data_IF_411937013259
#
_entry.id   IF_411937013259
#
_cell.length_a   1.000
_cell.length_b   1.000
_cell.length_c   1.000
_cell.angle_alpha   90.00
_cell.angle_beta   90.00
_cell.angle_gamma   90.00
#
_symmetry.space_group_name_H-M   'P 1'
#
loop_
_entity.id
_entity.type
_entity.pdbx_description
1 polymer ?
#
# COMPACT_ATOMS: atom_id res chain seq x y z
N UNK A 1 3.84 4.60 -20.88
CA UNK A 1 2.69 4.52 -20.71
C UNK A 1 2.26 2.85 -20.46
N UNK A 2 1.65 1.97 -19.67
CA UNK A 2 0.89 0.94 -19.95
C UNK A 2 0.22 0.59 -20.58
N UNK A 3 -0.56 -0.66 -20.81
CA UNK A 3 -1.41 -1.13 -21.56
C UNK A 3 -2.64 -0.81 -21.69
N UNK A 4 -3.11 -0.45 -20.08
CA UNK A 4 -4.14 -0.84 -19.67
C UNK A 4 -4.51 0.97 -19.69
N UNK A 5 -3.39 1.66 -19.42
CA UNK A 5 -3.42 2.99 -19.71
C UNK A 5 -3.82 3.67 -21.54
N UNK A 6 -3.19 2.93 -21.97
CA UNK A 6 -3.12 2.67 -23.66
C UNK A 6 -4.80 2.19 -24.09
N UNK A 7 -5.13 1.74 -23.64
CA UNK A 7 -6.56 1.36 -23.98
C UNK A 7 -7.26 2.28 -23.73
N UNK A 8 -7.04 2.44 -22.52
CA UNK A 8 -8.21 3.44 -21.93
C UNK A 8 -8.16 5.01 -22.50
N UNK A 9 -6.68 5.75 -23.34
CA UNK A 9 -6.53 6.60 -23.63
C UNK A 9 -7.42 6.42 -25.08
N UNK A 10 -7.18 5.35 -25.95
CA UNK A 10 -7.78 5.06 -27.24
C UNK A 10 -9.36 4.74 -27.49
N UNK A 11 -9.77 4.95 -26.13
CA UNK A 11 -11.55 5.07 -26.06
C UNK A 11 -12.06 3.43 -26.88
N UNK A 12 -11.27 2.72 -26.34
CA UNK A 12 -12.02 1.35 -26.64
C UNK A 12 -13.08 0.69 -25.82
N UNK A 13 -13.69 -0.17 -26.40
CA UNK A 13 -14.92 -0.12 -25.63
C UNK A 13 -14.48 -1.62 -24.96
N UNK A 14 -14.98 -1.68 -23.58
CA UNK A 14 -14.65 -2.73 -22.75
C UNK A 14 -15.34 -4.23 -22.95
N UNK A 15 -16.80 -3.96 -23.18
CA UNK A 15 -17.86 -4.81 -23.48
C UNK A 15 -17.55 -5.43 -25.41
N UNK A 16 -16.35 -5.06 -26.12
CA UNK A 16 -16.25 -5.47 -27.29
C UNK A 16 -14.98 -6.54 -27.06
N UNK A 17 -13.84 -6.04 -26.10
CA UNK A 17 -12.66 -7.10 -25.73
C UNK A 17 -12.49 -8.79 -26.31
N UNK A 18 -13.76 -9.43 -26.17
CA UNK A 18 -13.81 -10.88 -26.58
C UNK A 18 -14.28 -10.62 -28.35
N UNK A 19 -14.30 -10.04 -28.58
CA UNK A 19 -15.23 -9.83 -29.72
C UNK A 19 -14.33 -9.57 -30.79
N UNK A 20 -13.22 -8.86 -30.69
CA UNK A 20 -12.51 -7.73 -31.29
C UNK A 20 -11.72 -8.88 -32.58
N UNK A 21 -11.82 -8.70 -34.02
CA UNK A 21 -11.05 -9.78 -35.07
C UNK A 21 -10.23 -8.88 -35.31
N UNK A 22 -9.72 -9.56 -36.92
CA UNK A 22 -8.62 -8.92 -37.66
C UNK A 22 -8.68 -7.36 -37.89
N UNK A 23 -9.99 -6.92 -38.64
CA UNK A 23 -10.26 -5.64 -39.06
C UNK A 23 -10.42 -4.81 -37.86
N UNK A 24 -10.41 -4.97 -36.78
CA UNK A 24 -10.38 -4.12 -35.53
C UNK A 24 -9.27 -3.93 -34.78
N UNK A 25 -8.17 -5.29 -34.69
CA UNK A 25 -6.74 -5.33 -35.03
C UNK A 25 -5.97 -4.14 -35.76
N UNK A 26 -6.31 -4.30 -36.97
CA UNK A 26 -5.91 -3.32 -37.26
C UNK A 26 -6.06 -2.13 -37.38
N UNK A 27 -7.41 -1.52 -37.10
CA UNK A 27 -7.91 -0.38 -36.78
C UNK A 27 -7.31 -0.23 -35.68
N UNK A 28 -7.46 -0.70 -34.39
CA UNK A 28 -6.61 -0.07 -33.16
C UNK A 28 -4.95 0.20 -33.38
N UNK A 29 -4.54 -0.75 -34.10
CA UNK A 29 -3.07 -0.71 -34.79
C UNK A 29 -2.63 0.83 -35.20
N UNK A 30 -3.67 0.90 -36.12
CA UNK A 30 -4.19 2.65 -36.35
C UNK A 30 -3.86 3.63 -35.80
N UNK A 31 -4.67 3.67 -34.87
CA UNK A 31 -5.55 4.22 -33.73
C UNK A 31 -4.02 4.25 -32.97
N UNK A 32 -3.17 3.58 -32.27
CA UNK A 32 -2.33 3.50 -31.50
C UNK A 32 -0.44 4.40 -32.38
N UNK A 33 -0.62 3.95 -33.36
CA UNK A 33 0.37 4.43 -34.41
C UNK A 33 -0.22 6.21 -34.86
N UNK A 34 -1.42 7.02 -34.75
CA UNK A 34 -1.88 8.18 -34.96
C UNK A 34 -1.43 9.13 -33.42
N UNK A 35 -2.16 8.17 -32.26
CA UNK A 35 -1.84 8.68 -31.12
C UNK A 35 -0.12 8.59 -30.38
N UNK A 36 0.83 8.03 -30.64
CA UNK A 36 1.98 7.69 -30.71
C UNK A 36 2.96 9.14 -31.51
N UNK A 37 2.26 9.83 -32.51
CA UNK A 37 2.61 10.69 -32.98
C UNK A 37 2.58 11.86 -32.58
N UNK A 38 1.21 11.89 -31.44
CA UNK A 38 1.12 13.49 -30.87
C UNK A 38 1.21 12.84 -29.39
N UNK A 39 1.69 12.13 -28.89
CA UNK A 39 1.96 11.51 -27.35
C UNK A 39 3.24 10.89 -27.60
N UNK A 40 4.37 11.52 -26.75
CA UNK A 40 5.37 10.44 -26.68
C UNK A 40 5.68 9.64 -25.54
N UNK A 41 4.82 9.18 -24.74
CA UNK A 41 4.60 8.46 -23.46
C UNK A 41 4.26 7.23 -24.37
N UNK A 42 3.69 7.15 -25.89
CA UNK A 42 3.25 5.45 -26.10
C UNK A 42 4.81 5.08 -26.69
N UNK A 43 5.41 4.34 -26.22
CA UNK A 43 6.62 3.91 -26.69
C UNK A 43 5.82 2.54 -27.46
N UNK A 44 7.03 2.24 -28.78
CA UNK A 44 6.11 0.64 -29.54
C UNK A 44 6.16 -0.59 -28.65
N UNK A 45 6.63 -0.54 -27.66
CA UNK A 45 6.64 -1.38 -26.77
C UNK A 45 4.94 -1.91 -26.38
N UNK A 46 4.67 -0.49 -26.18
CA UNK A 46 3.49 -0.28 -24.99
C UNK A 46 2.33 -0.76 -26.28
N UNK A 47 2.56 -0.35 -27.45
CA UNK A 47 1.59 -0.76 -28.45
C UNK A 47 1.61 -2.33 -29.10
N UNK A 48 2.27 -2.82 -29.23
CA UNK A 48 2.77 -3.91 -29.62
C UNK A 48 1.85 -4.78 -28.42
N UNK A 49 2.45 -4.53 -27.10
CA UNK A 49 2.00 -5.23 -25.90
C UNK A 49 0.53 -5.27 -25.59
N UNK A 50 0.00 -4.09 -26.06
CA UNK A 50 -1.67 -3.98 -26.45
C UNK A 50 -2.18 -4.81 -27.41
N UNK A 51 -1.53 -4.70 -28.50
CA UNK A 51 -2.20 -5.89 -29.29
C UNK A 51 -2.40 -7.30 -29.38
N UNK A 52 -0.79 -7.61 -28.11
CA UNK A 52 -0.93 -8.96 -28.22
C UNK A 52 -1.70 -9.04 -27.02
N UNK A 53 -1.93 -8.69 -25.92
CA UNK A 53 -2.73 -8.80 -24.84
C UNK A 53 -4.06 -8.94 -25.51
N UNK A 54 -4.76 -8.12 -26.13
CA UNK A 54 -6.05 -8.30 -26.86
C UNK A 54 -6.26 -9.40 -27.77
N UNK A 55 -4.87 -10.09 -28.29
CA UNK A 55 -5.05 -11.14 -29.19
C UNK A 55 -5.51 -12.39 -28.62
N UNK A 56 -4.46 -12.49 -27.59
CA UNK A 56 -3.58 -14.03 -27.17
C UNK A 56 -4.52 -14.52 -25.35
N UNK A 57 -4.61 -12.72 -25.05
CA UNK A 57 -5.30 -13.14 -23.55
C UNK A 57 -6.29 -11.64 -23.27
N UNK A 58 -7.28 -11.89 -24.16
CA UNK A 58 -8.40 -11.69 -24.47
C UNK A 58 -9.30 -11.62 -22.94
N UNK A 59 -9.42 -12.73 -22.36
CA UNK A 59 -10.24 -12.91 -21.27
C UNK A 59 -9.57 -12.19 -20.12
N UNK A 60 -7.74 -12.56 -19.70
CA UNK A 60 -7.53 -11.77 -18.50
C UNK A 60 -7.37 -10.89 -18.66
N UNK A 61 -7.32 -10.04 -19.86
CA UNK A 61 -7.15 -8.48 -19.80
C UNK A 61 -8.36 -7.89 -20.05
N UNK A 62 -9.91 -8.64 -19.98
CA UNK A 62 -11.19 -8.09 -19.66
C UNK A 62 -11.25 -8.03 -18.19
N UNK A 63 -10.68 -8.77 -17.96
CA UNK A 63 -11.23 -8.95 -16.45
C UNK A 63 -10.40 -7.77 -15.34
N UNK A 64 -8.85 -7.53 -16.30
CA UNK A 64 -8.17 -6.72 -15.41
C UNK A 64 -9.12 -5.38 -15.93
N UNK A 65 -9.33 -5.04 -16.55
CA UNK A 65 -10.47 -3.74 -16.96
C UNK A 65 -11.84 -3.78 -16.16
N UNK A 66 -11.97 -5.12 -15.95
CA UNK A 66 -13.42 -4.91 -15.28
C UNK A 66 -13.27 -4.57 -13.64
N UNK A 67 -12.12 -4.97 -13.35
CA UNK A 67 -11.51 -4.74 -11.58
C UNK A 67 -11.20 -3.54 -11.44
N UNK A 68 -11.87 -2.85 -10.67
CA UNK A 68 -12.17 -1.67 -10.37
C UNK A 68 -10.65 -1.39 -9.60
N UNK A 69 -10.11 -2.04 -8.66
CA UNK A 69 -8.90 -1.76 -7.96
C UNK A 69 -7.68 -1.98 -8.84
N UNK A 70 -7.40 -3.19 -9.44
CA UNK A 70 -6.44 -2.88 -10.46
C UNK A 70 -6.35 -1.96 -11.75
N UNK A 71 -7.25 -1.77 -12.30
CA UNK A 71 -7.80 -0.94 -13.45
C UNK A 71 -7.56 0.69 -13.04
N UNK A 72 -8.16 0.96 -11.87
CA UNK A 72 -7.73 2.15 -11.01
C UNK A 72 -6.29 2.61 -10.76
N UNK A 73 -5.64 1.50 -10.59
CA UNK A 73 -4.08 1.44 -10.22
C UNK A 73 -3.38 1.77 -11.19
N UNK A 74 -3.22 1.37 -11.79
CA UNK A 74 -2.56 0.89 -13.63
C UNK A 74 -3.02 1.89 -14.45
N UNK A 75 -4.39 2.33 -14.21
CA UNK A 75 -4.63 3.42 -15.70
C UNK A 75 -4.35 4.75 -14.61
N UNK A 76 -3.91 5.16 -13.38
CA UNK A 76 -3.97 6.06 -12.56
C UNK A 76 -5.35 6.99 -12.69
N UNK A 77 -6.51 6.60 -12.60
CA UNK A 77 -7.79 6.73 -12.55
C UNK A 77 -8.62 6.83 -11.19
N UNK A 78 -9.71 6.95 -11.02
CA UNK A 78 -10.01 7.17 -9.82
C UNK A 78 -12.06 7.10 -10.13
N UNK A 79 -11.96 6.04 -10.88
CA UNK A 79 -13.38 5.49 -11.75
C UNK A 79 -14.42 5.17 -10.22
N UNK A 80 -15.57 5.20 -10.26
CA UNK A 80 -16.69 5.02 -9.23
C UNK A 80 -17.01 3.00 -9.44
N UNK A 81 -17.25 2.45 -9.25
CA UNK A 81 -18.14 1.05 -8.52
C UNK A 81 -18.95 1.66 -9.47
N UNK A 82 -20.11 1.82 -10.45
CA UNK A 82 -20.77 1.87 -11.34
C UNK A 82 -20.12 1.60 -12.91
N UNK A 83 -18.84 1.96 -13.46
CA UNK A 83 -17.92 2.25 -14.52
C UNK A 83 -17.24 0.53 -14.74
N UNK A 84 -17.47 -0.23 -13.26
CA UNK A 84 -17.42 -1.56 -13.38
C UNK A 84 -18.30 -2.82 -13.27
N UNK A 85 -19.27 -3.20 -14.32
CA UNK A 85 -20.36 -4.12 -14.26
C UNK A 85 -19.54 -5.57 -14.20
N UNK A 86 -20.42 -6.61 -13.28
CA UNK A 86 -19.48 -7.25 -12.64
C UNK A 86 -19.44 -8.43 -13.94
N UNK A 87 -18.02 -8.70 -14.58
CA UNK A 87 -17.68 -9.56 -15.20
C UNK A 87 -18.24 -10.87 -15.39
N UNK A 88 -19.03 -11.91 -15.75
CA UNK A 88 -19.05 -13.19 -15.83
C UNK A 88 -18.38 -13.91 -15.94
N UNK A 89 -16.74 -13.91 -16.17
CA UNK A 89 -15.85 -14.44 -16.83
C UNK A 89 -15.20 -15.46 -15.02
N UNK A 90 -14.83 -16.90 -15.61
CA UNK A 90 -13.97 -17.25 -14.66
C UNK A 90 -12.45 -17.36 -15.03
N UNK A 91 -11.58 -16.42 -14.54
CA UNK A 91 -10.28 -16.49 -15.14
C UNK A 91 -9.29 -16.75 -13.62
N UNK A 92 -8.37 -17.58 -13.78
CA UNK A 92 -7.99 -18.10 -12.46
C UNK A 92 -6.95 -17.41 -12.19
N UNK A 93 -6.56 -16.92 -10.94
CA UNK A 93 -5.90 -16.24 -10.19
C UNK A 93 -3.85 -16.12 -11.21
N UNK A 94 -4.08 -17.69 -11.29
CA UNK A 94 -2.90 -17.74 -11.82
C UNK A 94 -2.63 -17.26 -13.29
N UNK A 95 -3.53 -17.33 -14.06
CA UNK A 95 -3.76 -16.62 -15.44
C UNK A 95 -3.08 -15.21 -15.38
N UNK A 96 -3.90 -14.53 -14.06
CA UNK A 96 -4.16 -13.15 -14.05
C UNK A 96 -2.20 -12.87 -13.59
N UNK A 97 -2.04 -13.56 -12.59
CA UNK A 97 -0.49 -13.35 -11.99
C UNK A 97 0.28 -13.61 -13.38
N UNK A 98 0.12 -14.33 -14.20
CA UNK A 98 1.07 -14.74 -15.19
C UNK A 98 0.95 -13.27 -16.48
N UNK A 99 -0.16 -12.86 -16.21
CA UNK A 99 -0.64 -12.00 -17.48
C UNK A 99 0.08 -10.33 -16.79
N UNK A 100 0.21 -10.33 -15.23
CA UNK A 100 0.61 -9.09 -14.64
C UNK A 100 1.84 -9.17 -14.73
N UNK A 101 2.84 -10.18 -14.87
CA UNK A 101 4.11 -10.85 -14.61
C UNK A 101 4.90 -10.57 -16.33
N UNK A 102 4.16 -10.93 -17.40
CA UNK A 102 4.64 -10.55 -18.44
C UNK A 102 4.20 -8.99 -19.42
N UNK A 103 3.59 -8.27 -18.75
CA UNK A 103 2.33 -6.91 -19.23
C UNK A 103 3.12 -5.97 -18.58
N UNK A 104 2.78 -5.87 -16.96
CA UNK A 104 2.38 -5.33 -16.44
C UNK A 104 3.20 -5.04 -15.11
N UNK A 105 4.33 -5.59 -14.61
CA UNK A 105 5.34 -6.17 -13.48
C UNK A 105 6.02 -4.65 -13.22
N UNK A 106 6.96 -4.72 -14.21
CA UNK A 106 7.82 -3.08 -14.08
C UNK A 106 6.83 -1.81 -13.66
N UNK A 107 5.43 -1.49 -14.41
CA UNK A 107 4.93 -0.40 -14.26
C UNK A 107 3.98 -0.49 -12.85
N UNK A 108 3.16 -1.57 -12.59
CA UNK A 108 3.18 -2.00 -11.12
C UNK A 108 4.07 -1.82 -9.78
N UNK A 109 4.85 -1.64 -9.90
CA UNK A 109 6.46 -1.60 -9.39
C UNK A 109 6.49 -0.19 -9.26
N UNK A 110 7.12 0.60 -10.33
CA UNK A 110 7.73 2.16 -10.41
C UNK A 110 6.12 3.11 -9.69
N UNK A 111 4.49 2.09 -9.91
CA UNK A 111 3.91 2.89 -10.23
C UNK A 111 3.52 3.15 -8.30
N UNK A 112 3.46 1.79 -7.63
CA UNK A 112 3.88 1.31 -5.89
C UNK A 112 4.71 2.57 -5.55
N UNK A 113 6.36 2.20 -6.02
CA UNK A 113 6.83 3.07 -5.41
C UNK A 113 7.24 4.67 -5.31
N UNK A 114 6.80 5.00 -6.63
CA UNK A 114 6.30 6.36 -6.63
C UNK A 114 5.05 6.60 -5.64
N UNK A 115 4.08 6.09 -5.22
CA UNK A 115 2.78 6.24 -4.60
C UNK A 115 3.49 6.55 -3.06
N UNK A 116 3.91 5.25 -3.00
CA UNK A 116 4.76 5.26 -1.50
C UNK A 116 5.73 6.12 -1.05
N UNK A 117 6.55 6.84 -2.57
CA UNK A 117 7.22 7.86 -1.97
C UNK A 117 7.14 9.67 -1.39
N UNK A 118 5.59 9.39 -1.53
CA UNK A 118 4.90 10.78 -1.61
C UNK A 118 4.81 11.46 -0.46
N UNK A 119 4.39 10.46 0.56
CA UNK A 119 3.57 10.60 1.69
C UNK A 119 2.29 10.77 2.11
N UNK A 120 1.62 11.07 1.23
CA UNK A 120 0.46 11.50 0.92
C UNK A 120 -0.87 10.43 1.39
N UNK A 121 -1.69 10.65 2.76
CA UNK A 121 -2.33 9.96 2.70
C UNK A 121 -3.69 9.29 1.85
N UNK A 122 -4.19 9.56 0.53
CA UNK A 122 -4.19 8.74 -0.47
C UNK A 122 -3.74 8.06 -0.97
N UNK A 123 -2.18 8.61 -1.70
CA UNK A 123 -1.50 7.69 -1.99
C UNK A 123 -1.56 6.48 -1.28
N UNK A 124 -0.99 6.32 0.32
CA UNK A 124 -1.15 4.81 0.89
C UNK A 124 -2.09 4.30 0.99
N UNK A 125 -3.22 5.04 0.90
CA UNK A 125 -4.89 4.22 0.93
C UNK A 125 -4.80 3.84 -0.27
N UNK A 126 -4.78 4.27 -1.79
CA UNK A 126 -4.96 3.53 -2.51
C UNK A 126 -3.29 1.97 -2.53
N UNK A 127 -2.30 2.55 -2.05
CA UNK A 127 -1.71 1.07 -1.81
C UNK A 127 -2.64 -0.10 -0.72
N UNK A 128 -2.79 0.78 0.18
CA UNK A 128 -3.74 -0.33 1.09
C UNK A 128 -4.58 -1.10 0.30
N UNK A 129 -5.52 -0.72 -0.78
CA UNK A 129 -6.72 -1.02 -1.76
C UNK A 129 -5.92 -1.76 -2.77
N UNK A 130 -5.08 -1.79 -3.15
CA UNK A 130 -4.21 -2.53 -4.58
C UNK A 130 -3.72 -3.59 -3.46
N UNK A 131 -3.60 -4.00 -2.20
CA UNK A 131 -3.30 -4.74 -1.91
C UNK A 131 -3.92 -5.82 -1.13
N UNK A 132 -5.23 -5.36 -1.04
CA UNK A 132 -6.68 -6.16 -0.76
C UNK A 132 -6.96 -7.35 -2.31
N UNK A 133 -6.35 -6.86 -3.43
CA UNK A 133 -6.26 -7.46 -4.90
C UNK A 133 -5.23 -8.43 -4.93
N UNK A 134 -3.87 -8.61 -3.52
CA UNK A 134 -2.90 -9.08 -3.40
C UNK A 134 -3.23 -10.32 -4.42
N UNK A 135 -4.24 -11.62 -3.90
CA UNK A 135 -3.77 -12.86 -4.66
C UNK A 135 -3.88 -12.96 -6.36
N UNK A 136 -3.88 -11.37 -6.59
CA UNK A 136 -3.62 -11.73 -8.33
C UNK A 136 -2.36 -11.33 -8.82
N UNK A 137 -1.51 -10.27 -7.73
CA UNK A 137 -0.40 -10.56 -8.16
C UNK A 137 0.41 -11.47 -8.12
N UNK A 138 2.06 -11.10 -8.54
CA UNK A 138 3.18 -12.21 -9.02
C UNK A 138 3.59 -12.29 -7.67
N UNK A 139 3.94 -13.16 -7.12
CA UNK A 139 5.31 -13.16 -6.03
C UNK A 139 6.11 -12.69 -5.87
N UNK A 140 7.01 -12.72 -6.60
CA UNK A 140 8.13 -11.60 -6.65
C UNK A 140 7.93 -10.20 -6.90
N UNK A 141 6.73 -10.09 -7.18
CA UNK A 141 5.99 -8.50 -7.32
C UNK A 141 5.47 -8.20 -5.79
N UNK A 142 4.92 -8.76 -5.01
CA UNK A 142 4.43 -8.51 -3.97
C UNK A 142 6.02 -9.03 -2.71
N UNK A 143 7.02 -9.76 -3.50
CA UNK A 143 8.05 -9.20 -2.35
C UNK A 143 8.83 -8.25 -2.76
N UNK A 144 9.14 -7.73 -3.49
CA UNK A 144 9.17 -6.37 -3.71
C UNK A 144 8.76 -4.96 -3.07
N UNK A 145 7.50 -4.95 -3.39
CA UNK A 145 6.47 -4.32 -2.92
C UNK A 145 6.99 -4.68 -0.92
N UNK A 146 7.12 -5.74 -0.77
CA UNK A 146 7.08 -5.96 0.84
C UNK A 146 8.66 -4.93 1.47
N UNK A 147 9.65 -5.21 0.70
CA UNK A 147 11.12 -4.32 0.64
C UNK A 147 10.81 -3.47 0.75
N UNK A 148 9.66 -2.78 0.19
CA UNK A 148 9.76 -1.22 -0.03
C UNK A 148 9.01 -0.56 1.36
N UNK A 149 7.81 -1.10 1.55
CA UNK A 149 7.28 -0.80 2.57
C UNK A 149 8.32 -1.01 4.06
N UNK A 150 9.08 -1.93 4.19
CA UNK A 150 9.72 -2.58 5.14
C UNK A 150 11.15 -1.50 5.05
N UNK A 151 11.19 -1.36 4.27
CA UNK A 151 12.36 0.07 4.15
C UNK A 151 11.93 1.06 4.23
N UNK A 152 10.55 1.68 4.14
CA UNK A 152 10.08 2.93 4.66
C UNK A 152 9.66 3.11 6.33
N UNK A 153 9.74 1.71 7.25
CA UNK A 153 9.45 1.93 8.14
C UNK A 153 10.98 1.56 9.16
N UNK A 154 11.72 0.94 8.49
CA UNK A 154 12.98 1.01 8.68
C UNK A 154 13.61 2.93 8.73
N UNK A 155 13.68 3.15 7.72
CA UNK A 155 13.57 4.71 7.49
C UNK A 155 12.72 5.26 8.79
N UNK A 156 11.70 5.37 8.92
CA UNK A 156 11.27 5.60 10.28
C UNK A 156 11.44 5.80 11.92
N UNK A 157 11.94 4.34 11.82
CA UNK A 157 12.68 3.98 13.00
C UNK A 157 14.44 4.72 13.12
N UNK A 158 15.24 4.89 11.73
CA UNK A 158 15.99 5.23 11.88
C UNK A 158 16.14 6.57 12.12
N UNK A 159 15.24 7.45 11.33
CA UNK A 159 15.02 8.63 11.62
C UNK A 159 14.89 8.68 13.30
N UNK A 160 14.25 8.70 14.04
CA UNK A 160 13.82 8.84 15.19
C UNK A 160 14.90 8.47 16.54
N UNK A 161 15.70 7.45 15.54
CA UNK A 161 17.07 6.76 17.01
C UNK A 161 17.67 8.02 16.67
N UNK A 162 17.89 8.85 15.10
CA UNK A 162 18.78 10.31 15.14
C UNK A 162 18.61 10.91 15.40
N UNK A 163 17.29 11.64 15.02
CA UNK A 163 16.73 12.87 15.23
C UNK A 163 17.10 13.75 16.73
N UNK A 164 17.82 14.77 16.68
CA UNK A 164 17.61 15.32 17.53
C UNK A 164 17.06 17.06 17.21
N UNK A 165 16.73 16.95 16.45
CA UNK A 165 15.67 18.40 16.50
C UNK A 165 14.13 17.51 16.19
N UNK A 166 13.32 18.80 16.58
CA UNK A 166 11.58 18.68 16.49
C UNK A 166 10.85 19.05 15.21
N UNK A 167 11.64 18.76 14.03
CA UNK A 167 11.15 18.23 12.24
C UNK A 167 11.20 16.56 12.26
N UNK A 168 10.02 16.55 12.03
CA UNK A 168 9.32 15.04 11.68
C UNK A 168 8.86 14.87 10.01
N UNK A 169 8.89 15.90 8.84
CA UNK A 169 8.10 16.16 7.98
C UNK A 169 8.22 14.92 6.99
N UNK A 170 9.58 14.48 7.00
CA UNK A 170 10.23 13.44 6.66
C UNK A 170 9.54 11.82 6.72
N UNK A 171 8.97 11.87 8.11
CA UNK A 171 8.16 10.75 8.46
C UNK A 171 6.60 10.76 8.37
N UNK A 172 6.47 12.20 8.42
CA UNK A 172 4.72 12.58 8.77
C UNK A 172 3.79 11.38 8.25
N UNK A 173 3.90 10.66 7.32
CA UNK A 173 3.21 9.40 7.39
C UNK A 173 2.76 8.57 8.09
N UNK A 174 3.67 8.53 8.94
CA UNK A 174 3.97 7.39 10.19
C UNK A 174 2.06 8.04 11.09
N UNK A 175 1.65 8.90 10.91
CA UNK A 175 0.96 9.39 11.60
C UNK A 175 -0.80 9.33 10.86
N UNK A 176 -0.45 8.51 9.94
CA UNK A 176 -1.94 8.40 8.85
C UNK A 176 -1.83 6.34 9.39
N UNK A 177 -3.12 5.85 9.61
CA UNK A 177 -3.95 4.93 9.87
C UNK A 177 -3.54 3.94 8.82
N UNK A 178 -3.60 4.39 7.26
CA UNK A 178 -3.49 3.88 5.95
C UNK A 178 -1.88 3.37 5.96
N UNK A 179 -1.13 3.81 6.62
CA UNK A 179 0.08 3.22 6.25
C UNK A 179 0.68 1.80 7.34
N UNK A 180 -0.38 1.97 8.69
CA UNK A 180 -0.55 0.71 9.41
C UNK A 180 -1.37 -0.96 8.74
N UNK A 181 -2.87 -0.06 7.81
CA UNK A 181 -2.97 -0.80 6.89
C UNK A 181 -2.15 -1.51 6.02
N UNK A 182 -1.35 -1.00 5.45
CA UNK A 182 -0.86 -1.22 4.31
C UNK A 182 0.63 -2.32 4.70
N UNK A 183 0.95 -2.30 6.23
CA UNK A 183 2.15 -2.91 6.75
C UNK A 183 1.25 -4.37 6.87
N UNK A 184 -0.23 -4.34 7.19
CA UNK A 184 -0.68 -5.57 7.96
C UNK A 184 -0.65 -6.60 6.91
N UNK A 185 -0.40 -6.03 5.45
CA UNK A 185 -0.62 -7.11 4.17
C UNK A 185 0.83 -7.78 4.04
N UNK A 186 1.75 -7.44 5.03
CA UNK A 186 2.90 -8.08 5.09
C UNK A 186 3.03 -8.34 6.01
N UNK A 187 2.48 -8.42 7.44
CA UNK A 187 3.07 -8.94 8.57
C UNK A 187 3.71 -9.98 8.39
N UNK A 188 4.38 -10.15 9.32
CA UNK A 188 5.80 -11.28 10.05
C UNK A 188 5.83 -11.09 11.56
N UNK A 189 6.88 -12.14 12.43
CA UNK A 189 7.30 -11.52 13.20
C UNK A 189 8.10 -11.04 13.42
N UNK A 190 8.66 -10.45 12.55
CA UNK A 190 10.04 -9.09 12.13
C UNK A 190 9.41 -8.00 11.45
N UNK A 191 8.04 -7.93 11.63
CA UNK A 191 7.15 -6.60 10.82
C UNK A 191 6.98 -6.21 12.29
N UNK A 192 6.23 -7.58 13.29
CA UNK A 192 5.73 -6.61 14.45
C UNK A 192 6.86 -6.31 15.49
N UNK A 193 8.35 -6.85 15.65
CA UNK A 193 9.38 -6.41 16.12
C UNK A 193 9.52 -5.07 15.75
N UNK A 194 9.65 -4.66 14.49
CA UNK A 194 9.82 -2.85 13.77
C UNK A 194 8.79 -2.29 14.81
N UNK A 195 7.47 -2.80 14.58
CA UNK A 195 6.50 -2.10 15.06
C UNK A 195 6.77 -1.76 16.13
N UNK A 196 7.28 -2.78 17.22
CA UNK A 196 7.26 -2.65 18.52
C UNK A 196 8.11 -1.78 19.03
N UNK A 197 9.67 -1.75 18.30
CA UNK A 197 10.68 -0.88 18.44
C UNK A 197 9.92 0.42 17.70
N UNK A 198 9.66 0.88 16.82
CA UNK A 198 8.63 2.03 16.70
C UNK A 198 7.70 2.75 17.53
N UNK A 199 7.08 2.06 18.68
CA UNK A 199 6.27 1.97 19.33
C UNK A 199 6.90 3.12 20.37
N UNK A 200 8.16 1.94 21.05
CA UNK A 200 9.18 2.48 21.88
C UNK A 200 9.62 3.65 21.75
N UNK A 201 10.17 3.80 20.76
CA UNK A 201 10.39 5.34 19.84
C UNK A 201 9.66 6.63 20.36
N UNK A 202 8.42 6.74 19.78
CA UNK A 202 7.23 7.04 19.98
C UNK A 202 6.96 7.73 21.42
N UNK A 203 6.80 6.54 21.99
CA UNK A 203 6.57 6.81 23.49
C UNK A 203 7.39 7.44 24.04
N UNK A 204 8.78 7.34 23.74
CA UNK A 204 9.93 8.15 24.45
C UNK A 204 9.76 9.61 23.83
N UNK A 205 9.67 9.85 22.95
CA UNK A 205 9.07 11.47 22.68
C UNK A 205 7.82 12.06 22.86
N UNK A 206 6.96 11.60 22.64
CA UNK A 206 5.45 11.51 23.36
C UNK A 206 5.60 12.05 25.28
N UNK A 207 6.58 11.01 25.86
CA UNK A 207 6.60 11.31 27.27
C UNK A 207 7.53 12.81 27.48
N UNK A 208 8.56 12.94 26.56
CA UNK A 208 9.49 14.32 26.48
C UNK A 208 8.70 15.55 26.26
N UNK A 209 7.16 15.17 25.67
CA UNK A 209 6.25 16.15 24.90
C UNK A 209 6.66 16.89 23.79
N UNK A 210 7.70 16.31 22.95
CA UNK A 210 8.22 17.26 22.14
C UNK A 210 6.59 16.46 20.69
N UNK A 211 6.50 17.83 20.35
CA UNK A 211 5.38 17.42 19.12
C UNK A 211 4.05 16.78 19.91
N UNK A 212 3.59 16.89 21.22
CA UNK A 212 3.05 16.12 21.46
C UNK A 212 1.54 15.54 20.69
N UNK A 213 0.84 16.09 19.88
CA UNK A 213 0.19 16.38 18.98
C UNK A 213 0.49 15.15 17.71
N UNK A 214 1.44 15.42 17.09
CA UNK A 214 2.18 14.85 16.34
C UNK A 214 2.23 12.70 16.59
N UNK A 215 2.67 12.91 17.98
CA UNK A 215 2.70 11.51 18.66
C UNK A 215 1.60 10.73 19.15
N UNK A 216 0.70 11.72 19.70
CA UNK A 216 -0.74 11.22 19.82
C UNK A 216 -1.14 10.82 18.61
N UNK A 217 -0.88 11.24 17.68
CA UNK A 217 -1.65 10.72 16.42
C UNK A 217 -1.11 9.23 15.71
N UNK A 218 0.41 9.73 15.90
CA UNK A 218 1.16 8.36 15.45
C UNK A 218 0.67 7.08 16.86
N UNK A 219 0.58 7.39 17.76
CA UNK A 219 -0.03 6.13 19.05
C UNK A 219 -1.52 5.74 18.48
N UNK A 220 -2.23 7.01 18.12
CA UNK A 220 -3.87 6.46 17.84
C UNK A 220 -3.85 5.23 16.23
N UNK A 221 -2.89 6.12 15.19
CA UNK A 221 -2.67 5.30 13.94
C UNK A 221 -2.42 4.04 14.37
N UNK A 222 -1.41 3.24 15.17
CA UNK A 222 -0.76 2.65 15.35
C UNK A 222 -1.19 1.27 15.38
N UNK A 223 -2.49 1.33 16.03
CA UNK A 223 -3.71 0.39 16.59
C UNK A 223 -4.04 -0.15 15.52
N UNK A 224 -3.48 0.23 14.35
CA UNK A 224 -4.38 0.09 13.08
C UNK A 224 -3.90 -1.08 12.52
N UNK A 225 -2.47 -1.22 12.87
CA UNK A 225 -1.54 -2.32 12.46
C UNK A 225 -2.12 -3.70 12.91
N UNK A 226 -2.30 -4.89 12.33
CA UNK A 226 -3.01 -6.48 12.79
C UNK A 226 -1.43 -6.85 12.61
N UNK A 227 -0.90 -7.29 14.09
CA UNK A 227 0.32 -7.94 14.02
C UNK A 227 -0.07 -9.24 13.78
N UNK A 228 1.34 -10.10 13.57
CA UNK A 228 0.88 -11.43 13.76
C UNK A 228 1.14 -12.10 15.51
N UNK A 229 1.42 -11.45 15.83
CA UNK A 229 1.76 -11.96 17.00
C UNK A 229 0.51 -10.78 17.98
N UNK A 230 -0.27 -11.71 18.95
CA UNK A 230 -1.61 -11.00 19.59
C UNK A 230 -0.94 -10.02 20.63
N UNK A 231 -0.03 -10.40 21.36
CA UNK A 231 0.47 -9.26 22.11
C UNK A 231 1.10 -8.22 21.90
N UNK A 232 1.55 -7.86 20.90
CA UNK A 232 1.64 -6.70 20.06
C UNK A 232 0.03 -6.18 19.50
N UNK A 233 -0.82 -6.80 19.12
CA UNK A 233 -1.91 -5.92 18.92
C UNK A 233 -2.54 -5.56 20.51
N UNK A 234 -2.47 -6.26 21.35
CA UNK A 234 -3.08 -5.64 22.25
C UNK A 234 -2.01 -4.53 23.33
N UNK A 235 -0.67 -4.71 23.13
CA UNK A 235 -0.20 -3.62 23.17
C UNK A 235 -0.35 -2.36 22.80
N UNK A 236 -0.48 -2.36 20.96
CA UNK A 236 -0.94 -1.38 20.49
C UNK A 236 -2.23 -0.66 20.82
N UNK A 237 -3.53 -1.27 21.39
CA UNK A 237 -4.44 -1.19 21.29
C UNK A 237 -4.27 -0.38 23.21
N UNK A 238 -4.19 -0.70 23.90
CA UNK A 238 -3.75 -0.45 25.02
C UNK A 238 -3.21 0.71 25.00
N UNK A 239 -2.32 1.10 24.21
CA UNK A 239 -1.28 2.35 24.00
C UNK A 239 -2.56 3.18 23.65
N UNK A 240 -3.11 3.51 22.38
CA UNK A 240 -4.16 3.67 21.81
C UNK A 240 -4.76 4.54 23.15
N UNK A 241 -5.81 3.77 23.72
CA UNK A 241 -6.38 4.09 24.41
C UNK A 241 -5.95 4.69 25.98
N UNK A 242 -4.48 4.92 26.46
CA UNK A 242 -3.75 5.64 27.12
C UNK A 242 -3.46 7.07 26.47
N UNK A 243 -3.31 7.26 25.70
CA UNK A 243 -3.48 8.56 24.92
C UNK A 243 -4.75 9.34 24.62
N UNK A 244 -5.66 8.37 24.34
CA UNK A 244 -6.88 9.33 24.04
C UNK A 244 -7.35 9.96 25.68
N UNK A 245 -7.66 8.93 26.97
CA UNK A 245 -8.03 9.34 27.74
C UNK A 245 -7.57 10.77 28.18
N UNK A 246 -5.73 11.45 27.96
CA UNK A 246 -4.86 12.21 28.17
C UNK A 246 -5.62 13.55 27.01
N UNK A 247 -6.84 13.35 26.48
CA UNK A 247 -7.08 14.51 25.47
C UNK A 247 -8.40 14.78 25.86
N UNK A 248 -8.94 14.07 27.01
CA UNK A 248 -10.57 14.26 27.32
C UNK A 248 -10.57 14.98 28.78
N UNK A 249 -9.28 14.50 29.88
CA UNK A 249 -8.92 15.21 31.22
C UNK A 249 -8.87 16.51 30.98
N UNK A 250 -8.96 17.62 31.07
CA UNK A 250 -8.63 18.70 31.64
C UNK A 250 -8.79 19.04 32.91
N UNK A 251 -8.34 17.73 33.91
CA UNK A 251 -8.94 17.68 35.11
C UNK A 251 -7.52 17.80 36.23
N UNK A 252 -6.97 18.71 36.20
CA UNK A 252 -5.65 18.98 37.04
C UNK A 252 -5.15 18.18 38.29
N UNK A 253 -6.10 17.25 38.69
CA UNK A 253 -6.31 16.54 39.75
C UNK A 253 -5.94 14.90 40.09
N UNK A 254 -6.07 13.89 38.74
CA UNK A 254 -5.74 12.65 38.95
C UNK A 254 -4.02 12.31 38.42
N UNK A 255 -3.50 11.42 39.30
CA UNK A 255 -2.47 10.97 39.35
C UNK A 255 -1.68 10.28 38.08
N UNK A 256 -0.75 10.89 38.10
CA UNK A 256 -0.25 10.57 36.39
C UNK A 256 -0.31 8.86 36.39
N UNK A 257 -1.21 8.42 34.73
CA UNK A 257 -1.23 7.05 34.47
C UNK A 257 0.22 6.73 33.67
N UNK A 258 1.35 7.36 34.05
CA UNK A 258 2.45 6.73 33.88
C UNK A 258 2.57 5.47 33.99
N UNK A 259 2.04 4.48 34.66
CA UNK A 259 2.04 2.88 35.45
C UNK A 259 1.62 2.44 33.98
N UNK A 260 0.55 2.54 33.27
CA UNK A 260 0.59 1.70 32.32
C UNK A 260 0.69 1.67 31.04
N UNK A 261 1.33 2.76 30.70
CA UNK A 261 2.56 2.95 29.45
C UNK A 261 3.53 1.98 29.61
N UNK A 262 3.99 1.77 30.92
CA UNK A 262 5.40 1.36 31.10
C UNK A 262 5.36 -0.25 31.61
N UNK A 263 3.59 -0.93 31.54
CA UNK A 263 3.66 -2.33 31.77
C UNK A 263 4.02 -2.93 30.25
N UNK A 264 2.94 -1.75 29.17
CA UNK A 264 3.16 -2.58 27.83
C UNK A 264 4.78 -2.72 27.21
N UNK A 265 5.20 -2.26 27.36
CA UNK A 265 7.09 -1.96 27.27
C UNK A 265 7.55 -2.53 28.00
N UNK A 266 6.74 -3.17 28.91
CA UNK A 266 7.60 -4.29 29.88
C UNK A 266 7.54 -5.83 29.80
N UNK A 267 6.05 -6.15 29.01
CA UNK A 267 5.74 -7.33 28.77
C UNK A 267 5.82 -7.65 27.66
N UNK A 268 6.21 -6.74 26.36
CA UNK A 268 6.82 -7.05 24.95
C UNK A 268 8.31 -7.66 25.01
N UNK A 269 9.27 -6.79 26.19
CA UNK A 269 10.66 -6.60 25.73
C UNK A 269 11.10 -7.91 26.12
N UNK A 270 10.89 -8.56 27.68
CA UNK A 270 11.05 -9.59 28.69
C UNK A 270 11.15 -10.93 27.85
N UNK A 271 9.82 -11.55 27.51
CA UNK A 271 10.25 -12.47 27.10
C UNK A 271 11.23 -13.06 25.70
N UNK A 272 11.42 -11.64 24.82
CA UNK A 272 12.41 -11.90 24.10
C UNK A 272 14.00 -11.34 24.32
N UNK A 273 14.18 -10.81 25.02
CA UNK A 273 15.61 -10.73 25.82
C UNK A 273 16.00 -11.99 25.99
N UNK A 274 15.21 -12.47 27.04
CA UNK A 274 15.71 -13.57 27.48
C UNK A 274 15.97 -15.27 26.10
N UNK A 275 15.31 -15.01 24.98
CA UNK A 275 15.77 -15.83 24.20
C UNK A 275 16.78 -15.91 23.38
N UNK A 276 17.62 -14.58 23.27
CA UNK A 276 18.57 -14.27 22.83
C UNK A 276 20.15 -14.48 23.99
N UNK A 277 19.99 -14.86 25.01
CA UNK A 277 20.73 -14.99 26.34
C UNK A 277 20.98 -16.86 26.28
N UNK A 278 20.16 -17.65 25.48
CA UNK A 278 20.86 -19.03 25.60
C UNK A 278 20.76 -20.03 24.71
#
# INVERSE_FOLDING_TARGET
>A
MNIIQLFALLDLKRDQILDFDSEDFIRIEKKINFEKKINPEIDSKAGENLIRALKEYKEVFLFLMSNRTLFNFLSKNNLSKNNFPVSNGFVSDEKVKGFIAVFLADDLLSFFSLKLSTNTYNDLEELDYLLDAKNYLPEEIIYKMASLVFSKLDFSINQLCVTYSNDFSNIIFIRYTTFYGLLTHFRTFETDQKISDLLSLVIVFYQKKIDDSFFTAVIQSMAFYKAFDENVNETLIKNRASVTVFTSDGDPTKKPVLVSILIGLICAVIPFLATKCS
#
